data_IF_538138415320
#
_entry.id   IF_538138415320
#
_cell.length_a   1.000
_cell.length_b   1.000
_cell.length_c   1.000
_cell.angle_alpha   90.00
_cell.angle_beta   90.00
_cell.angle_gamma   90.00
#
_symmetry.space_group_name_H-M   'P 1'
#
loop_
_entity.id
_entity.type
_entity.pdbx_description
1 polymer ?
#
# COMPACT_ATOMS: atom_id res chain seq x y z
N UNK A 1 -31.73 -19.45 -28.25
CA UNK A 1 -31.92 -19.89 -26.83
C UNK A 1 -30.72 -20.17 -26.08
N UNK A 2 -29.69 -19.58 -25.56
CA UNK A 2 -29.41 -18.23 -24.36
C UNK A 2 -29.63 -19.52 -23.44
N UNK A 3 -28.55 -19.42 -22.65
CA UNK A 3 -27.81 -19.04 -21.09
C UNK A 3 -26.62 -19.89 -21.09
N UNK A 4 -25.46 -19.40 -20.75
CA UNK A 4 -24.57 -18.15 -20.14
C UNK A 4 -24.99 -18.80 -18.33
N UNK A 5 -23.58 -18.95 -17.70
CA UNK A 5 -23.69 -19.01 -16.17
C UNK A 5 -23.03 -20.35 -16.38
N UNK A 6 -21.49 -20.11 -15.73
CA UNK A 6 -20.68 -19.30 -15.50
C UNK A 6 -18.96 -19.94 -15.47
N UNK A 7 -17.92 -19.40 -16.08
CA UNK A 7 -17.05 -19.53 -15.63
C UNK A 7 -16.54 -19.14 -14.65
N UNK A 8 -16.50 -20.53 -13.79
CA UNK A 8 -15.35 -20.90 -12.49
C UNK A 8 -14.12 -20.65 -12.39
N UNK A 9 -14.47 -19.37 -11.90
CA UNK A 9 -13.00 -18.08 -11.96
C UNK A 9 -12.80 -19.22 -10.26
N UNK A 10 -11.94 -20.14 -10.18
CA UNK A 10 -10.79 -20.94 -9.17
C UNK A 10 -10.11 -19.26 -8.90
N UNK A 11 -10.30 -18.34 -8.65
CA UNK A 11 -10.03 -16.99 -8.04
C UNK A 11 -9.23 -17.09 -6.83
N UNK A 12 -8.04 -18.31 -6.73
CA UNK A 12 -6.61 -17.85 -6.29
C UNK A 12 -6.70 -16.56 -6.95
N UNK A 13 -6.60 -15.37 -6.63
CA UNK A 13 -6.48 -13.95 -6.95
C UNK A 13 -4.91 -13.84 -6.49
N UNK A 14 -3.96 -14.14 -7.79
CA UNK A 14 -2.61 -14.24 -7.08
C UNK A 14 -2.61 -12.52 -6.59
N UNK A 15 -1.95 -12.75 -5.64
CA UNK A 15 -1.78 -11.14 -5.03
C UNK A 15 -0.77 -10.87 -5.83
N UNK A 16 -0.58 -10.48 -6.76
CA UNK A 16 0.19 -9.27 -7.51
C UNK A 16 0.07 -7.87 -7.06
N UNK A 17 1.31 -7.54 -6.41
CA UNK A 17 1.62 -6.10 -5.94
C UNK A 17 0.48 -4.73 -7.09
N UNK A 18 0.15 -5.55 -7.90
CA UNK A 18 -1.11 -4.30 -9.03
C UNK A 18 -2.36 -4.61 -8.31
N UNK A 19 -2.76 -5.56 -8.00
CA UNK A 19 -4.05 -6.06 -8.00
C UNK A 19 -4.58 -6.53 -6.73
N UNK A 20 -3.24 -6.12 -5.19
CA UNK A 20 -3.58 -6.57 -4.32
C UNK A 20 -4.83 -6.26 -3.54
N UNK A 21 -5.50 -5.13 -3.76
CA UNK A 21 -6.66 -4.00 -3.61
C UNK A 21 -7.56 -4.33 -4.29
N UNK A 22 -7.89 -5.06 -5.63
CA UNK A 22 -9.16 -5.24 -6.60
C UNK A 22 -10.10 -5.05 -6.03
N UNK A 23 -10.45 -5.96 -4.63
CA UNK A 23 -11.15 -6.59 -3.61
C UNK A 23 -12.04 -5.10 -3.16
N UNK A 24 -11.54 -4.00 -3.11
CA UNK A 24 -11.31 -2.69 -2.42
C UNK A 24 -11.82 -1.48 -3.61
N UNK A 25 -11.94 -2.41 -4.83
CA UNK A 25 -11.95 -1.59 -5.91
C UNK A 25 -10.63 -0.61 -6.92
N UNK A 26 -9.41 -1.16 -6.31
CA UNK A 26 -8.45 -0.78 -6.23
C UNK A 26 -7.66 -1.62 -7.67
N UNK A 27 -8.00 -1.62 -9.07
CA UNK A 27 -7.51 -2.30 -9.70
C UNK A 27 -5.91 -2.21 -10.61
N UNK A 28 -5.68 -0.79 -9.92
CA UNK A 28 -4.17 -0.11 -10.03
C UNK A 28 -3.29 0.36 -8.50
N UNK A 29 -2.95 -0.47 -8.06
CA UNK A 29 -1.71 -0.14 -6.87
C UNK A 29 -1.05 0.79 -7.09
N UNK A 30 -0.53 1.32 -8.06
CA UNK A 30 0.67 2.92 -8.43
C UNK A 30 -0.61 3.70 -8.11
N UNK A 31 -1.75 3.68 -8.04
CA UNK A 31 -1.91 5.24 -7.34
C UNK A 31 -2.03 5.04 -6.07
N UNK A 32 -1.96 4.16 -4.90
CA UNK A 32 -1.49 4.16 -3.88
C UNK A 32 -0.24 5.10 -3.52
N UNK A 33 0.54 4.50 -4.35
CA UNK A 33 2.20 4.70 -4.34
C UNK A 33 2.34 6.30 -4.58
N UNK A 34 1.73 7.13 -5.82
CA UNK A 34 1.94 8.39 -6.05
C UNK A 34 0.76 8.87 -5.51
N UNK A 35 0.11 8.46 -4.62
CA UNK A 35 -0.64 9.64 -3.48
C UNK A 35 -0.06 9.47 -2.22
N UNK A 36 0.39 8.48 -1.86
CA UNK A 36 1.39 8.68 -0.77
C UNK A 36 2.73 9.61 -0.94
N UNK A 37 3.20 9.64 -1.95
CA UNK A 37 4.73 10.51 -2.92
C UNK A 37 3.69 12.18 -2.20
N UNK A 38 2.90 12.25 -3.46
CA UNK A 38 2.26 13.41 -3.05
C UNK A 38 1.87 14.25 -2.20
N UNK A 39 1.22 13.04 -0.76
CA UNK A 39 0.75 13.47 0.46
C UNK A 39 2.06 13.92 1.50
N UNK A 40 3.34 13.49 1.07
CA UNK A 40 4.05 13.55 1.78
C UNK A 40 4.76 15.06 1.12
N UNK A 41 4.84 15.05 -0.24
CA UNK A 41 5.85 16.44 -0.68
C UNK A 41 4.57 17.97 -0.77
N UNK A 42 3.97 17.80 0.05
CA UNK A 42 2.49 18.44 0.03
C UNK A 42 2.65 20.13 0.55
N UNK A 43 4.07 19.68 1.19
CA UNK A 43 4.95 20.98 2.25
C UNK A 43 6.35 21.39 1.31
N UNK A 44 6.83 20.53 0.07
CA UNK A 44 7.75 20.92 -0.06
C UNK A 44 8.60 19.44 -0.66
N UNK A 45 9.77 19.56 -1.46
CA UNK A 45 10.10 18.34 -1.88
C UNK A 45 10.72 17.50 -0.65
N UNK A 46 9.78 15.75 -0.46
CA UNK A 46 10.39 15.52 0.67
C UNK A 46 12.03 14.77 0.43
N UNK A 47 12.83 15.00 1.60
CA UNK A 47 13.86 14.48 1.70
C UNK A 47 13.29 13.14 2.59
N UNK A 48 13.82 12.13 2.16
CA UNK A 48 13.62 10.93 2.74
C UNK A 48 14.86 11.22 4.32
N UNK A 49 14.36 11.16 5.67
CA UNK A 49 14.65 10.72 6.31
C UNK A 49 15.09 9.34 7.61
N UNK A 50 15.40 8.76 7.63
CA UNK A 50 15.17 7.19 7.98
C UNK A 50 14.58 7.33 9.41
N UNK A 51 13.64 8.06 9.89
CA UNK A 51 13.62 8.07 11.28
C UNK A 51 12.72 7.55 11.81
N UNK A 52 12.06 7.35 13.17
CA UNK A 52 10.74 6.30 13.38
C UNK A 52 9.89 7.54 12.89
N UNK A 53 10.00 8.94 13.05
CA UNK A 53 8.73 9.95 13.02
C UNK A 53 8.31 9.93 11.48
N UNK A 54 9.26 9.84 10.29
CA UNK A 54 9.47 9.58 8.80
C UNK A 54 8.75 8.54 8.79
N UNK A 55 8.39 7.24 9.17
CA UNK A 55 8.04 5.88 9.11
C UNK A 55 6.47 6.36 9.32
N UNK A 56 6.14 6.67 10.62
CA UNK A 56 4.71 7.15 10.94
C UNK A 56 4.14 8.37 10.20
N UNK A 57 4.81 9.55 9.33
CA UNK A 57 4.21 10.07 8.87
C UNK A 57 4.16 9.20 7.11
N UNK A 58 4.81 8.47 6.66
CA UNK A 58 4.34 7.46 5.71
C UNK A 58 3.37 6.85 5.48
N UNK A 59 3.27 5.82 6.93
CA UNK A 59 2.29 5.14 7.31
C UNK A 59 0.73 5.84 7.04
N UNK A 60 0.81 7.08 8.04
CA UNK A 60 -0.13 8.19 7.80
C UNK A 60 -0.96 8.89 6.19
N UNK A 61 0.53 8.76 5.69
CA UNK A 61 0.38 9.48 4.13
C UNK A 61 -0.34 8.39 3.68
N UNK A 62 -0.08 6.79 3.69
CA UNK A 62 -0.48 6.01 2.94
C UNK A 62 -2.19 5.65 3.21
N UNK A 63 -2.45 5.83 4.86
CA UNK A 63 -3.77 5.40 4.99
C UNK A 63 -4.75 6.79 4.54
N UNK A 64 -4.06 7.75 4.41
CA UNK A 64 -4.83 9.00 3.73
C UNK A 64 -5.16 9.03 2.42
N UNK A 65 -4.41 8.42 1.78
CA UNK A 65 -4.41 7.76 0.32
C UNK A 65 -5.22 6.74 0.07
N UNK A 66 -5.07 5.75 0.84
CA UNK A 66 -6.08 4.53 0.56
C UNK A 66 -7.72 5.12 1.16
N UNK A 67 -7.84 5.88 1.76
CA UNK A 67 -9.21 6.20 2.58
C UNK A 67 -9.70 7.03 1.25
N UNK A 68 -8.95 7.95 0.80
CA UNK A 68 -9.26 8.79 -0.61
C UNK A 68 -9.38 8.22 -1.92
N UNK A 69 -8.95 6.69 -1.65
CA UNK A 69 -9.48 6.09 -2.95
C UNK A 69 -10.24 5.05 -3.16
N UNK A 70 -10.74 4.29 -1.90
CA UNK A 70 -11.54 3.48 -1.82
C UNK A 70 -13.13 3.85 -1.65
N UNK A 71 -14.31 3.55 -1.94
CA UNK A 71 -15.62 3.98 -1.70
C UNK A 71 -15.91 3.14 -0.04
N UNK A 72 -15.08 2.27 0.60
CA UNK A 72 -15.17 2.79 1.94
C UNK A 72 -15.03 3.55 2.96
N UNK A 73 -15.82 3.22 4.54
CA UNK A 73 -15.64 4.11 5.16
C UNK A 73 -15.15 4.33 6.25
N UNK A 74 -14.15 3.56 6.43
CA UNK A 74 -12.45 3.54 6.79
C UNK A 74 -11.68 2.47 5.76
N UNK A 75 -10.48 2.21 6.85
CA UNK A 75 -9.73 1.00 6.47
C UNK A 75 -10.04 0.14 7.22
N UNK A 76 -10.10 -1.35 6.75
CA UNK A 76 -10.75 -2.43 7.38
C UNK A 76 -9.52 -2.99 8.26
N UNK A 77 -10.19 -3.84 9.47
CA UNK A 77 -8.71 -4.10 10.54
C UNK A 77 -7.57 -4.70 10.09
N UNK A 78 -7.44 -5.45 9.28
CA UNK A 78 -6.62 -6.58 8.18
C UNK A 78 -5.88 -5.74 7.76
N UNK A 79 -6.25 -4.91 6.94
CA UNK A 79 -5.22 -3.95 6.11
C UNK A 79 -4.40 -2.56 6.97
N UNK A 80 -5.50 -2.61 8.18
CA UNK A 80 -4.54 -1.57 9.34
C UNK A 80 -3.57 -2.24 9.82
N UNK A 81 -2.96 -3.71 10.28
CA UNK A 81 -2.39 -4.73 10.77
C UNK A 81 -1.45 -5.01 9.84
N UNK A 82 -1.67 -5.13 8.10
CA UNK A 82 -0.93 -4.79 7.24
C UNK A 82 -0.17 -3.46 6.60
N UNK A 83 -0.84 -2.54 7.19
CA UNK A 83 0.16 -1.09 6.97
C UNK A 83 1.08 -0.78 8.14
N UNK A 84 0.55 -1.37 9.13
CA UNK A 84 1.24 -1.56 10.78
C UNK A 84 2.67 -2.28 10.50
N UNK A 85 2.46 -3.33 9.89
CA UNK A 85 3.33 -4.12 9.79
C UNK A 85 4.14 -4.04 9.02
N UNK A 86 3.85 -3.58 7.33
CA UNK A 86 4.60 -3.26 6.40
C UNK A 86 5.98 -1.92 6.99
N UNK A 87 5.09 -1.09 7.68
CA UNK A 87 5.84 0.30 8.15
C UNK A 87 6.89 -0.10 8.77
N UNK A 88 7.04 -1.43 10.13
CA UNK A 88 8.05 -1.66 10.75
C UNK A 88 8.93 -2.76 9.67
N UNK A 89 8.76 -3.37 8.94
CA UNK A 89 9.72 -4.06 8.09
C UNK A 89 9.92 -2.74 6.91
N UNK A 90 9.55 -2.12 6.61
CA UNK A 90 10.53 -1.07 5.59
C UNK A 90 11.34 0.10 6.28
N UNK A 91 10.58 0.32 7.81
CA UNK A 91 11.72 0.82 8.70
C UNK A 91 13.29 0.04 8.55
N UNK A 92 12.89 -1.22 9.48
CA UNK A 92 14.07 -2.42 9.36
C UNK A 92 15.09 -1.81 8.04
N UNK A 93 14.23 -2.03 6.83
CA UNK A 93 15.00 -2.32 5.85
C UNK A 93 16.17 -1.13 5.70
N UNK A 94 15.38 0.21 6.02
CA UNK A 94 15.93 1.87 5.35
C UNK A 94 16.85 2.43 6.71
N UNK A 95 16.38 2.03 7.57
CA UNK A 95 16.93 2.47 8.59
C UNK A 95 18.57 3.09 9.26
N UNK A 96 19.29 2.29 8.06
CA UNK A 96 20.61 2.18 8.09
C UNK A 96 21.19 3.34 6.42
N UNK A 97 20.46 3.45 5.57
CA UNK A 97 20.24 3.57 4.39
C UNK A 97 19.64 5.05 3.75
N UNK A 98 20.30 6.26 4.50
CA UNK A 98 20.11 7.56 4.32
C UNK A 98 19.57 7.70 3.08
N UNK A 99 20.33 7.77 1.96
CA UNK A 99 21.00 8.11 0.85
C UNK A 99 19.79 7.12 -0.51
N UNK A 100 18.79 6.29 0.45
CA UNK A 100 18.17 5.66 -1.05
C UNK A 100 16.44 6.90 -1.41
N UNK A 101 16.52 6.57 -2.80
CA UNK A 101 15.20 7.47 -2.87
C UNK A 101 13.99 7.23 -2.47
N UNK A 102 13.62 8.19 -1.62
CA UNK A 102 11.79 8.00 -1.40
C UNK A 102 10.83 7.74 -2.39
N UNK A 103 11.27 8.10 -3.62
CA UNK A 103 9.96 7.91 -4.77
C UNK A 103 10.40 6.57 -5.34
N UNK A 104 11.60 5.93 -5.50
CA UNK A 104 11.39 4.93 -6.80
C UNK A 104 11.92 3.60 -5.42
N UNK A 105 12.19 3.94 -4.42
CA UNK A 105 12.64 2.98 -3.16
C UNK A 105 12.15 2.87 -2.18
N UNK A 106 12.17 3.50 -1.59
CA UNK A 106 11.42 3.10 0.08
C UNK A 106 9.41 3.42 -0.25
N UNK A 107 9.22 3.86 -0.63
CA UNK A 107 7.43 4.20 -1.22
C UNK A 107 6.96 2.52 -1.48
N UNK A 108 7.87 2.30 -2.97
CA UNK A 108 7.43 0.98 -3.59
C UNK A 108 7.41 -0.16 -2.51
N UNK A 109 8.74 -0.27 -1.86
CA UNK A 109 8.78 -1.13 -1.29
C UNK A 109 8.11 -1.53 -0.09
N UNK A 110 7.38 0.07 0.56
CA UNK A 110 5.96 0.29 1.55
C UNK A 110 5.03 -0.75 0.91
N UNK A 111 4.89 0.09 -0.05
CA UNK A 111 3.66 -0.84 -1.01
C UNK A 111 3.66 -2.58 -1.01
N UNK A 112 4.71 -2.92 -1.58
CA UNK A 112 5.15 -4.54 -1.46
C UNK A 112 4.68 -5.45 -0.41
N UNK A 113 5.73 -4.46 0.83
CA UNK A 113 4.92 -4.90 1.99
C UNK A 113 3.75 -5.06 2.42
N UNK A 114 2.80 -3.59 2.16
CA UNK A 114 1.61 -4.06 2.69
C UNK A 114 0.99 -4.98 1.59
N UNK A 115 1.48 -5.17 0.08
CA UNK A 115 0.06 -5.80 -0.04
C UNK A 115 0.65 -7.15 -0.09
N UNK A 116 1.95 -7.57 0.44
CA UNK A 116 2.45 -9.04 0.94
C UNK A 116 1.55 -8.95 2.05
N UNK A 117 1.57 -8.27 2.74
CA UNK A 117 0.74 -8.42 4.65
C UNK A 117 -1.07 -8.83 4.22
N UNK A 118 -0.95 -7.96 3.63
CA UNK A 118 -3.05 -7.67 3.13
C UNK A 118 -3.26 -8.67 2.74
N UNK A 119 -2.36 -9.68 1.79
CA UNK A 119 -2.66 -10.84 1.49
C UNK A 119 -2.53 -12.58 2.47
N UNK A 120 -2.11 -11.79 2.94
CA UNK A 120 -1.34 -12.61 4.39
C UNK A 120 -2.60 -13.04 5.40
N UNK A 121 -3.17 -11.65 5.50
CA UNK A 121 -4.34 -11.37 6.45
C UNK A 121 -5.70 -11.34 6.20
N UNK A 122 -5.88 -11.49 4.75
CA UNK A 122 -7.61 -11.79 4.04
C UNK A 122 -7.98 -13.18 4.24
N UNK A 123 -7.60 -14.06 5.42
CA UNK A 123 -8.26 -15.01 5.85
C UNK A 123 -8.90 -15.19 7.39
#
# INVERSE_FOLDING_TARGET
>A
MSSDTARDYDGDEECTTTESFADHGLDDGSVLISRTYNRIAADGEPTFEPTPEFFDTLEAAFIWAYIGTIDEPGVPPHVEAAIEDAREFTRREFEDDPDVDLRTDVIPTFYQQVAGFHCAYRD
#
